data_IF_604719384616
#
_entry.id   IF_604719384616
#
_cell.length_a   1.000
_cell.length_b   1.000
_cell.length_c   1.000
_cell.angle_alpha   90.00
_cell.angle_beta   90.00
_cell.angle_gamma   90.00
#
_symmetry.space_group_name_H-M   'P 1'
#
loop_
_entity.id
_entity.type
_entity.pdbx_description
1 polymer ?
#
# COMPACT_ATOMS: atom_id res chain seq x y z
N UNK A 1 -48.54 66.87 -12.41
CA UNK A 1 -48.00 66.30 -11.04
C UNK A 1 -48.79 65.19 -11.26
N UNK A 2 -48.58 63.85 -11.14
CA UNK A 2 -48.52 63.01 -9.76
C UNK A 2 -49.84 62.68 -8.89
N UNK A 3 -50.76 61.48 -9.67
CA UNK A 3 -51.49 60.78 -8.21
C UNK A 3 -50.99 59.03 -8.78
N UNK A 4 -50.63 58.34 -7.91
CA UNK A 4 -50.61 56.64 -8.46
C UNK A 4 -51.60 55.93 -7.62
N UNK A 5 -51.81 55.15 -8.14
CA UNK A 5 -52.12 53.37 -7.86
C UNK A 5 -53.02 53.13 -6.76
N UNK A 6 -54.07 52.41 -6.92
CA UNK A 6 -54.19 50.74 -6.75
C UNK A 6 -55.71 50.45 -6.61
N UNK A 7 -55.67 49.36 -7.53
CA UNK A 7 -57.03 48.54 -7.09
C UNK A 7 -56.32 47.28 -8.06
N UNK A 8 -55.63 46.44 -7.74
CA UNK A 8 -55.96 45.04 -6.89
C UNK A 8 -56.90 44.23 -8.02
N UNK A 9 -56.21 43.30 -8.50
CA UNK A 9 -56.93 42.26 -9.28
C UNK A 9 -56.42 40.85 -8.32
N UNK A 10 -57.75 40.08 -7.88
CA UNK A 10 -57.59 39.00 -7.44
C UNK A 10 -57.18 37.86 -8.82
N UNK A 11 -56.39 37.01 -8.33
CA UNK A 11 -55.92 35.83 -9.13
C UNK A 11 -56.23 34.81 -8.68
N UNK A 12 -57.23 33.85 -9.54
CA UNK A 12 -58.29 32.48 -9.04
C UNK A 12 -57.08 31.31 -9.54
N UNK A 13 -57.05 30.72 -7.89
CA UNK A 13 -56.37 29.38 -7.39
C UNK A 13 -56.26 28.39 -9.06
N UNK A 14 -54.93 27.75 -9.22
CA UNK A 14 -54.94 26.31 -10.23
C UNK A 14 -54.92 25.51 -8.95
N UNK A 15 -55.47 24.00 -9.61
CA UNK A 15 -54.55 23.19 -8.38
C UNK A 15 -53.93 22.26 -9.70
N UNK A 16 -52.27 22.31 -9.38
CA UNK A 16 -51.58 21.64 -9.81
C UNK A 16 -51.75 19.92 -9.23
N UNK A 17 -52.04 18.89 -10.41
CA UNK A 17 -51.89 17.78 -10.24
C UNK A 17 -50.92 17.31 -9.52
N UNK A 18 -50.45 16.51 -8.19
CA UNK A 18 -49.55 15.95 -7.81
C UNK A 18 -49.68 14.55 -8.45
N UNK A 19 -49.13 14.09 -9.43
CA UNK A 19 -48.69 13.43 -10.12
C UNK A 19 -47.54 12.78 -9.28
N UNK A 20 -47.68 11.21 -8.57
CA UNK A 20 -46.28 10.53 -7.94
C UNK A 20 -45.50 9.84 -9.07
N UNK A 21 -44.49 10.74 -9.24
CA UNK A 21 -43.72 10.38 -10.70
C UNK A 21 -42.78 9.00 -9.45
N UNK A 22 -43.09 8.06 -9.87
CA UNK A 22 -42.11 6.30 -9.40
C UNK A 22 -41.10 6.74 -10.41
N UNK A 23 -40.23 7.30 -10.02
CA UNK A 23 -38.77 7.48 -11.10
C UNK A 23 -37.51 6.93 -10.13
N UNK A 24 -37.83 5.11 -9.70
CA UNK A 24 -36.64 4.84 -9.28
C UNK A 24 -36.01 3.68 -9.79
N UNK A 25 -36.80 3.41 -11.65
CA UNK A 25 -36.12 1.95 -12.07
C UNK A 25 -35.15 2.59 -13.07
N UNK A 26 -34.72 3.85 -13.14
CA UNK A 26 -33.73 4.02 -14.00
C UNK A 26 -32.62 4.26 -12.65
N UNK A 27 -32.30 4.55 -11.40
CA UNK A 27 -31.66 4.01 -10.52
C UNK A 27 -30.93 2.80 -10.18
N UNK A 28 -32.11 1.53 -10.51
CA UNK A 28 -31.56 0.51 -10.39
C UNK A 28 -30.70 -0.12 -11.65
N UNK A 29 -31.19 0.35 -12.90
CA UNK A 29 -30.95 -0.36 -14.08
C UNK A 29 -29.57 0.29 -14.37
N UNK A 30 -28.99 1.93 -14.01
CA UNK A 30 -28.12 2.12 -14.27
C UNK A 30 -26.69 1.21 -13.50
N UNK A 31 -27.50 1.08 -12.09
CA UNK A 31 -26.76 0.53 -11.15
C UNK A 31 -25.85 -1.09 -11.32
N UNK A 32 -27.48 -1.72 -12.26
CA UNK A 32 -27.26 -2.76 -13.20
C UNK A 32 -25.76 -3.20 -14.19
N UNK A 33 -26.04 -2.11 -15.04
CA UNK A 33 -24.84 -2.17 -16.14
C UNK A 33 -23.54 -1.70 -15.54
N UNK A 34 -24.03 -0.80 -14.46
CA UNK A 34 -22.44 -0.43 -13.82
C UNK A 34 -21.55 -1.55 -13.49
N UNK A 35 -22.39 -2.09 -12.67
CA UNK A 35 -22.03 -4.02 -12.28
C UNK A 35 -21.88 -4.90 -13.12
N UNK A 36 -22.75 -5.07 -14.42
CA UNK A 36 -22.44 -5.69 -15.59
C UNK A 36 -20.89 -5.13 -16.04
N UNK A 37 -20.56 -3.96 -16.24
CA UNK A 37 -19.81 -3.27 -17.01
C UNK A 37 -17.97 -3.28 -15.94
N UNK A 38 -18.15 -3.49 -14.46
CA UNK A 38 -17.41 -3.82 -13.52
C UNK A 38 -16.43 -5.16 -14.04
N UNK A 39 -17.78 -6.44 -14.20
CA UNK A 39 -17.28 -7.69 -14.28
C UNK A 39 -16.21 -7.78 -15.39
N UNK A 40 -17.18 -7.29 -16.57
CA UNK A 40 -16.79 -7.25 -17.70
C UNK A 40 -15.41 -7.02 -17.60
N UNK A 41 -14.71 -5.96 -17.21
CA UNK A 41 -13.63 -5.38 -16.96
C UNK A 41 -12.40 -6.40 -16.38
N UNK A 42 -13.07 -7.20 -15.60
CA UNK A 42 -12.37 -7.92 -14.54
C UNK A 42 -11.76 -9.03 -15.26
N UNK A 43 -13.24 -9.60 -16.17
CA UNK A 43 -13.22 -10.86 -17.47
C UNK A 43 -12.42 -11.03 -18.24
N UNK A 44 -11.99 -9.32 -19.14
CA UNK A 44 -11.16 -8.99 -20.11
C UNK A 44 -9.96 -9.09 -19.47
N UNK A 45 -9.58 -8.60 -18.42
CA UNK A 45 -8.40 -8.00 -17.10
C UNK A 45 -7.69 -9.67 -17.18
N UNK A 46 -8.24 -10.46 -16.80
CA UNK A 46 -8.32 -12.20 -17.08
C UNK A 46 -7.44 -12.72 -18.22
N UNK A 47 -8.91 -12.44 -19.08
CA UNK A 47 -8.18 -13.07 -20.53
C UNK A 47 -6.93 -12.39 -21.10
N UNK A 48 -6.68 -11.34 -20.56
CA UNK A 48 -5.50 -10.59 -21.78
C UNK A 48 -4.17 -11.43 -20.75
N UNK A 49 -4.65 -11.28 -19.18
CA UNK A 49 -3.44 -12.25 -18.68
C UNK A 49 -3.14 -13.29 -19.07
N UNK A 50 -4.19 -14.47 -19.07
CA UNK A 50 -4.29 -15.52 -19.86
C UNK A 50 -3.66 -15.77 -21.03
N UNK A 51 -4.03 -14.86 -22.14
CA UNK A 51 -3.79 -14.65 -23.14
C UNK A 51 -2.17 -14.30 -23.29
N UNK A 52 -1.75 -13.21 -22.66
CA UNK A 52 -0.42 -13.06 -22.97
C UNK A 52 0.59 -14.32 -21.99
N UNK A 53 0.07 -14.99 -21.20
CA UNK A 53 1.08 -15.88 -20.22
C UNK A 53 0.70 -17.14 -21.66
N UNK A 54 -0.14 -17.62 -22.69
CA UNK A 54 -0.01 -18.30 -23.38
C UNK A 54 1.11 -18.05 -24.64
N UNK A 55 0.85 -16.94 -25.13
CA UNK A 55 1.50 -16.26 -26.32
C UNK A 55 3.02 -16.00 -25.89
N UNK A 56 3.61 -16.47 -24.28
CA UNK A 56 4.90 -16.05 -24.10
C UNK A 56 4.83 -17.42 -24.26
N UNK A 57 4.25 -18.30 -23.25
CA UNK A 57 4.94 -19.96 -23.69
C UNK A 57 5.05 -20.52 -25.17
N UNK A 58 3.89 -20.25 -26.01
CA UNK A 58 4.33 -20.55 -27.07
C UNK A 58 5.57 -20.14 -27.99
N UNK A 59 5.72 -18.32 -27.29
CA UNK A 59 7.12 -17.87 -28.40
C UNK A 59 8.44 -18.68 -28.00
N UNK A 60 8.46 -18.77 -26.35
CA UNK A 60 9.44 -19.64 -25.78
C UNK A 60 9.69 -20.88 -26.21
N UNK A 61 8.71 -21.51 -26.54
CA UNK A 61 8.64 -23.06 -27.17
C UNK A 61 9.62 -23.00 -28.82
N UNK A 62 8.75 -22.28 -29.45
CA UNK A 62 9.14 -21.48 -30.78
C UNK A 62 10.84 -21.26 -30.91
N UNK A 63 11.11 -20.44 -29.79
CA UNK A 63 12.54 -19.75 -29.70
C UNK A 63 13.25 -21.06 -29.06
N UNK A 64 13.36 -21.75 -27.99
CA UNK A 64 13.95 -23.00 -27.99
C UNK A 64 14.04 -23.99 -29.05
N UNK A 65 12.58 -23.83 -30.24
CA UNK A 65 13.25 -25.20 -31.07
C UNK A 65 13.97 -24.38 -32.14
N UNK A 66 13.95 -23.82 -32.40
CA UNK A 66 14.65 -22.62 -33.73
C UNK A 66 15.95 -22.10 -33.37
N UNK A 67 16.49 -23.06 -31.82
CA UNK A 67 17.85 -22.81 -31.71
C UNK A 67 18.23 -20.82 -31.46
N UNK A 68 17.07 -20.26 -31.22
CA UNK A 68 17.36 -19.00 -31.31
C UNK A 68 17.83 -18.37 -29.79
N UNK A 69 18.74 -17.43 -29.17
CA UNK A 69 19.26 -17.15 -27.94
C UNK A 69 18.21 -16.87 -27.21
N UNK A 70 17.48 -16.71 -26.29
CA UNK A 70 16.57 -16.24 -25.24
C UNK A 70 16.36 -14.58 -25.87
N UNK A 71 15.38 -13.99 -25.75
CA UNK A 71 15.48 -12.26 -25.95
C UNK A 71 16.35 -11.87 -24.70
N UNK A 72 17.53 -11.20 -25.22
CA UNK A 72 18.67 -10.46 -23.91
C UNK A 72 17.74 -9.85 -22.60
N UNK A 73 16.21 -9.93 -22.63
CA UNK A 73 15.40 -9.79 -21.06
C UNK A 73 15.54 -10.82 -20.09
N UNK A 74 16.28 -11.74 -20.96
CA UNK A 74 16.86 -12.82 -20.24
C UNK A 74 18.59 -12.69 -20.08
N UNK A 75 19.06 -11.50 -19.76
CA UNK A 75 20.37 -10.84 -19.89
C UNK A 75 20.35 -11.73 -18.37
N UNK A 76 21.15 -12.36 -17.78
CA UNK A 76 21.02 -12.72 -16.31
C UNK A 76 21.39 -12.14 -15.25
N UNK A 77 22.01 -10.77 -15.74
CA UNK A 77 21.96 -9.40 -15.40
C UNK A 77 21.24 -8.28 -15.56
N UNK A 78 19.59 -8.39 -15.96
CA UNK A 78 18.85 -7.70 -15.77
C UNK A 78 17.63 -8.06 -14.58
N UNK A 79 17.63 -6.85 -13.87
CA UNK A 79 17.08 -7.17 -12.52
C UNK A 79 15.83 -7.59 -12.62
N UNK A 80 15.30 -8.51 -12.10
CA UNK A 80 13.86 -9.01 -12.35
C UNK A 80 12.73 -7.65 -11.84
N UNK A 81 13.19 -6.46 -11.10
CA UNK A 81 12.40 -5.55 -10.91
C UNK A 81 13.45 -4.02 -11.42
N UNK A 82 12.73 -3.37 -11.90
CA UNK A 82 13.81 -1.91 -12.37
C UNK A 82 13.66 -0.75 -11.75
N UNK A 83 13.88 -1.19 -10.40
CA UNK A 83 13.92 -0.09 -9.48
C UNK A 83 15.75 0.67 -9.36
N UNK A 84 16.09 1.79 -9.37
CA UNK A 84 17.10 2.55 -9.35
C UNK A 84 17.21 3.51 -8.04
N UNK A 85 16.14 3.46 -7.92
CA UNK A 85 16.44 4.66 -6.54
C UNK A 85 15.67 4.11 -5.86
N UNK A 86 15.33 4.85 -4.25
CA UNK A 86 14.64 4.86 -3.15
C UNK A 86 14.34 6.42 -2.88
N UNK A 87 13.24 6.88 -2.45
CA UNK A 87 12.93 7.90 -2.07
C UNK A 87 12.09 7.94 -0.83
N UNK A 88 12.49 8.90 0.06
CA UNK A 88 11.45 9.18 1.46
C UNK A 88 10.63 9.84 0.31
N UNK A 89 9.04 9.46 0.76
CA UNK A 89 8.15 9.78 -0.16
C UNK A 89 7.69 11.53 0.38
N UNK A 90 7.12 12.35 0.09
CA UNK A 90 6.17 13.16 0.47
C UNK A 90 5.20 13.30 1.80
N UNK A 91 4.70 12.05 1.38
CA UNK A 91 3.35 11.31 2.31
C UNK A 91 3.87 11.67 4.00
N UNK A 92 5.16 11.39 4.31
CA UNK A 92 5.48 11.06 5.11
C UNK A 92 5.37 11.68 6.72
N UNK A 93 4.64 11.74 7.75
CA UNK A 93 3.97 12.93 8.41
C UNK A 93 4.75 11.97 9.61
N UNK A 94 4.36 13.28 11.29
CA UNK A 94 4.41 12.35 12.07
C UNK A 94 3.32 11.84 12.25
N UNK A 95 3.00 10.86 13.62
CA UNK A 95 1.56 10.16 13.86
C UNK A 95 1.15 10.96 15.06
N UNK A 96 0.35 11.52 15.44
CA UNK A 96 -0.46 11.90 16.16
C UNK A 96 -1.91 11.11 16.62
N UNK A 97 -1.94 10.13 17.37
CA UNK A 97 -3.04 9.29 17.61
C UNK A 97 -3.72 10.07 19.25
N UNK A 98 -3.15 9.93 19.73
CA UNK A 98 -3.37 10.53 21.33
C UNK A 98 -4.02 11.37 21.66
N UNK A 99 -3.70 12.57 20.73
CA UNK A 99 -4.25 13.72 20.80
C UNK A 99 -3.31 15.10 22.04
N UNK A 100 -2.60 14.06 22.55
CA UNK A 100 -1.44 14.96 24.05
C UNK A 100 -0.67 15.52 23.15
N UNK A 101 -0.10 16.49 24.11
CA UNK A 101 1.38 17.25 23.24
C UNK A 101 2.26 16.60 23.30
N UNK A 102 3.00 16.30 21.74
CA UNK A 102 4.06 15.94 21.31
C UNK A 102 3.65 14.67 20.38
N UNK A 103 4.63 14.36 19.22
CA UNK A 103 3.97 13.22 18.39
C UNK A 103 4.55 11.51 19.46
N UNK A 104 3.68 11.12 18.87
CA UNK A 104 4.14 9.25 19.15
C UNK A 104 5.05 8.84 17.96
N UNK A 105 5.37 9.22 17.01
CA UNK A 105 5.73 8.49 16.10
C UNK A 105 5.88 9.13 14.91
N UNK A 106 6.63 8.53 13.73
CA UNK A 106 6.56 8.99 12.35
C UNK A 106 6.18 7.47 11.01
N UNK A 107 4.86 8.32 10.93
CA UNK A 107 4.83 7.43 9.18
C UNK A 107 5.59 7.94 8.45
N UNK A 108 6.33 6.69 7.86
CA UNK A 108 7.77 6.27 6.91
C UNK A 108 7.04 6.17 5.17
N UNK A 109 7.34 7.06 4.36
CA UNK A 109 6.38 6.61 3.03
C UNK A 109 7.85 5.85 2.50
N UNK A 110 8.00 4.90 1.90
CA UNK A 110 9.42 5.24 0.67
C UNK A 110 8.50 4.60 -0.21
N UNK A 111 9.07 5.18 -1.37
CA UNK A 111 8.79 5.42 -2.84
C UNK A 111 10.13 4.86 -3.46
N UNK A 112 9.77 3.38 -4.06
CA UNK A 112 11.36 3.11 -4.85
C UNK A 112 10.81 3.33 -6.46
N UNK A 113 11.43 4.17 -7.02
CA UNK A 113 11.62 4.58 -8.49
C UNK A 113 12.37 3.65 -9.31
N UNK A 114 12.14 3.50 -10.80
CA UNK A 114 12.99 3.40 -11.63
C UNK A 114 13.49 3.84 -12.23
N UNK A 115 14.32 3.88 -13.31
CA UNK A 115 14.84 4.89 -14.25
C UNK A 115 14.37 5.89 -14.99
N UNK A 116 13.37 5.82 -14.93
CA UNK A 116 12.12 6.62 -15.43
C UNK A 116 11.63 7.56 -14.17
N UNK A 117 11.66 7.36 -13.04
CA UNK A 117 11.37 8.35 -11.99
C UNK A 117 9.79 7.42 -11.61
N UNK A 118 9.33 6.68 -12.14
CA UNK A 118 8.32 5.91 -12.32
C UNK A 118 8.11 5.27 -10.97
N UNK A 119 6.94 4.29 -10.10
CA UNK A 119 7.06 4.35 -8.72
C UNK A 119 7.07 2.42 -9.08
N UNK A 120 7.97 1.81 -8.49
CA UNK A 120 7.78 0.35 -8.72
C UNK A 120 7.88 -0.64 -7.35
N UNK A 121 6.74 -1.17 -7.24
CA UNK A 121 6.15 -2.27 -6.31
C UNK A 121 7.40 -3.87 -6.59
N UNK A 122 8.53 -3.78 -5.87
CA UNK A 122 9.50 -4.67 -5.83
C UNK A 122 9.56 -5.67 -3.96
N UNK A 123 9.20 -6.76 -4.55
CA UNK A 123 9.62 -7.44 -2.89
C UNK A 123 11.35 -7.28 -2.20
N UNK A 124 10.98 -6.59 -1.20
CA UNK A 124 12.65 -5.90 -0.44
C UNK A 124 12.74 -6.07 1.33
N UNK A 125 13.40 -6.35 1.53
CA UNK A 125 13.34 -5.79 3.29
C UNK A 125 13.35 -4.02 3.49
N UNK A 126 13.30 -3.34 4.24
CA UNK A 126 13.35 -2.08 4.42
C UNK A 126 13.99 -1.86 5.78
N UNK A 127 15.06 -1.03 6.12
CA UNK A 127 15.41 -0.95 7.39
C UNK A 127 15.86 0.49 7.85
N UNK A 128 14.64 1.26 9.16
CA UNK A 128 14.74 2.41 8.85
C UNK A 128 15.24 3.09 10.35
N UNK A 129 15.90 3.85 10.13
CA UNK A 129 17.15 4.43 11.16
C UNK A 129 16.04 5.87 11.72
N UNK A 130 15.85 6.55 12.25
CA UNK A 130 15.63 7.63 13.04
C UNK A 130 16.68 8.22 14.14
N UNK A 131 17.51 9.04 13.68
CA UNK A 131 18.30 10.32 14.64
C UNK A 131 17.73 11.49 14.89
N UNK A 132 18.07 11.93 16.00
CA UNK A 132 17.67 13.02 16.41
C UNK A 132 19.34 14.21 16.16
N UNK A 133 18.52 15.28 15.42
CA UNK A 133 19.88 16.50 14.91
C UNK A 133 19.54 17.61 15.90
N UNK A 134 20.46 17.22 17.25
CA UNK A 134 20.26 18.60 18.19
C UNK A 134 20.76 19.78 17.27
N UNK A 135 20.26 21.09 18.00
CA UNK A 135 20.61 22.36 17.25
C UNK A 135 22.42 22.39 17.56
N UNK A 136 23.08 21.95 18.06
CA UNK A 136 24.71 21.47 17.46
C UNK A 136 25.08 20.77 16.76
N UNK A 137 24.30 20.15 16.22
CA UNK A 137 24.19 19.13 14.64
C UNK A 137 24.81 17.77 15.37
N UNK A 138 24.31 17.40 16.32
CA UNK A 138 24.50 16.11 17.35
C UNK A 138 23.74 15.23 16.68
N UNK A 139 24.52 14.14 16.29
CA UNK A 139 23.13 12.20 16.11
C UNK A 139 22.81 11.83 17.14
N UNK A 140 21.93 11.84 17.59
CA UNK A 140 21.38 11.16 18.62
C UNK A 140 20.43 10.00 17.81
N UNK A 141 20.75 8.51 18.76
CA UNK A 141 19.85 7.77 17.61
C UNK A 141 18.43 7.41 18.30
N UNK A 142 17.23 7.68 17.87
CA UNK A 142 16.23 7.32 18.38
C UNK A 142 15.28 5.87 18.57
N UNK A 143 15.80 5.37 17.20
CA UNK A 143 15.45 4.08 16.64
C UNK A 143 15.57 3.64 15.54
N UNK A 144 15.58 1.98 15.30
CA UNK A 144 15.79 1.41 14.28
C UNK A 144 14.90 0.65 14.10
N UNK A 145 13.87 0.42 13.04
CA UNK A 145 12.77 -0.38 12.61
C UNK A 145 13.50 -1.09 11.38
N UNK A 146 13.32 -2.40 11.17
CA UNK A 146 13.35 -3.51 10.24
C UNK A 146 11.86 -3.98 10.00
N UNK A 147 12.08 -4.04 8.60
CA UNK A 147 10.59 -4.96 8.30
C UNK A 147 11.17 -5.64 6.89
N UNK A 148 10.10 -7.20 7.64
CA UNK A 148 10.43 -8.31 6.56
C UNK A 148 9.83 -8.61 4.97
N UNK A 149 10.27 -8.99 4.17
CA UNK A 149 9.29 -9.07 2.61
C UNK A 149 8.41 -8.87 2.97
N UNK A 150 7.65 -9.92 4.01
CA UNK A 150 6.18 -9.87 3.90
C UNK A 150 5.73 -8.45 4.75
N UNK A 151 5.81 -7.94 5.58
CA UNK A 151 5.55 -6.55 6.29
C UNK A 151 5.76 -5.55 5.23
N UNK A 152 6.56 -5.56 4.12
CA UNK A 152 7.00 -4.40 3.01
C UNK A 152 6.17 -4.93 2.05
N UNK A 153 5.65 -6.53 1.86
CA UNK A 153 4.15 -6.30 0.99
C UNK A 153 3.06 -6.21 1.54
N UNK A 154 2.69 -5.98 2.40
CA UNK A 154 1.29 -5.48 3.12
C UNK A 154 1.42 -4.48 3.46
N UNK A 155 2.80 -3.33 3.57
CA UNK A 155 2.49 -2.12 3.48
C UNK A 155 2.26 -1.77 2.47
N UNK A 156 2.29 -1.88 1.25
CA UNK A 156 2.15 -1.01 0.17
C UNK A 156 0.31 -0.61 -0.22
N UNK A 157 0.59 0.63 -0.41
CA UNK A 157 -0.80 1.02 -0.43
C UNK A 157 -0.22 2.24 -2.03
N UNK A 158 -0.97 2.04 -2.67
CA UNK A 158 -1.15 2.83 -3.91
C UNK A 158 -2.80 3.41 -3.90
N UNK A 159 -2.85 4.75 -4.38
CA UNK A 159 -3.93 5.77 -4.47
C UNK A 159 -3.93 7.15 -4.19
N UNK A 160 -4.71 7.91 -4.54
CA UNK A 160 -4.87 9.22 -4.81
C UNK A 160 -4.17 10.18 -4.16
N UNK A 161 -3.97 9.59 -2.70
CA UNK A 161 -3.33 10.37 -1.52
C UNK A 161 -1.78 9.99 -1.29
N UNK A 162 -1.78 8.98 -1.49
CA UNK A 162 0.05 8.15 -0.77
C UNK A 162 0.02 6.90 -1.79
N UNK A 163 0.92 6.96 -2.34
CA UNK A 163 1.27 5.84 -3.37
C UNK A 163 2.99 5.34 -3.04
N UNK A 164 3.25 4.20 -2.25
CA UNK A 164 4.37 3.24 -1.59
C UNK A 164 3.98 2.84 -0.55
N UNK A 165 5.61 2.54 0.07
CA UNK A 165 5.29 1.47 1.57
C UNK A 165 5.14 2.17 2.75
N UNK A 166 4.01 2.08 3.43
CA UNK A 166 4.02 2.74 4.63
C UNK A 166 4.43 2.31 5.58
N UNK A 167 4.82 2.84 6.61
CA UNK A 167 6.06 2.26 7.57
C UNK A 167 5.30 3.07 8.74
N UNK A 168 5.05 2.20 9.79
CA UNK A 168 4.94 2.84 10.92
C UNK A 168 6.17 3.09 12.13
N UNK A 169 7.15 4.03 12.09
CA UNK A 169 7.88 3.50 13.15
C UNK A 169 7.38 4.55 14.81
N UNK A 170 7.20 4.10 15.47
CA UNK A 170 6.55 4.85 16.45
C UNK A 170 7.94 4.63 17.59
N UNK A 171 8.28 5.62 18.56
CA UNK A 171 9.30 6.27 19.82
C UNK A 171 9.43 5.56 20.32
N UNK A 172 10.72 4.72 19.88
CA UNK A 172 11.27 4.02 21.38
C UNK A 172 11.83 4.32 22.31
N UNK A 173 12.45 6.05 22.20
CA UNK A 173 12.73 6.65 23.52
C UNK A 173 11.81 8.28 22.45
N UNK A 174 11.29 8.96 22.85
CA UNK A 174 11.16 10.06 22.92
C UNK A 174 11.97 11.41 22.41
N UNK A 175 11.77 11.97 21.19
CA UNK A 175 12.75 13.21 20.99
C UNK A 175 12.85 14.33 21.43
N UNK A 176 13.56 14.72 21.73
CA UNK A 176 13.86 15.90 22.54
C UNK A 176 14.13 17.82 21.73
N UNK A 177 14.51 17.00 20.45
CA UNK A 177 14.47 18.17 19.59
C UNK A 177 13.00 18.33 18.90
N UNK A 178 12.82 19.13 17.84
CA UNK A 178 11.76 19.12 17.01
C UNK A 178 12.16 18.85 14.96
N UNK A 179 13.76 18.32 15.58
CA UNK A 179 14.01 17.56 13.93
C UNK A 179 14.46 16.55 14.22
N UNK A 180 13.87 15.75 13.30
CA UNK A 180 14.44 14.27 13.22
C UNK A 180 15.40 14.08 10.89
N UNK A 181 15.96 13.19 11.47
CA UNK A 181 16.79 12.71 10.31
C UNK A 181 16.68 11.40 10.46
N UNK A 182 15.07 10.90 9.22
CA UNK A 182 15.19 9.45 8.74
C UNK A 182 16.30 9.38 7.75
N UNK A 183 16.74 8.07 8.17
CA UNK A 183 17.84 6.97 7.39
C UNK A 183 17.05 5.97 6.42
N UNK A 184 16.48 5.75 5.67
CA UNK A 184 16.31 4.35 4.86
C UNK A 184 16.47 3.56 4.56
N UNK A 185 17.06 1.93 4.39
CA UNK A 185 17.95 1.23 3.71
C UNK A 185 16.66 0.16 2.94
N UNK A 186 16.37 0.49 1.79
CA UNK A 186 15.70 -0.93 0.72
C UNK A 186 16.94 -1.97 0.36
N UNK A 187 16.61 -2.97 1.10
CA UNK A 187 17.58 -4.38 0.35
C UNK A 187 16.46 -5.07 -0.50
N UNK A 188 16.55 -5.19 -1.96
CA UNK A 188 15.85 -6.23 -2.64
C UNK A 188 16.53 -7.87 -2.26
N UNK A 189 15.14 -8.45 -2.79
CA UNK A 189 15.92 -9.95 -2.83
C UNK A 189 17.23 -10.23 -3.66
N UNK A 190 17.66 -9.28 -4.77
CA UNK A 190 18.70 -9.64 -5.73
C UNK A 190 20.00 -8.74 -5.05
N UNK A 191 19.88 -8.27 -4.05
CA UNK A 191 20.95 -7.89 -2.60
C UNK A 191 21.55 -6.53 -3.24
N UNK A 192 20.73 -6.37 -3.78
CA UNK A 192 20.95 -4.33 -4.31
C UNK A 192 20.17 -3.73 -2.76
N UNK A 193 21.41 -2.47 -2.25
CA UNK A 193 20.50 -2.01 -1.45
C UNK A 193 20.37 -0.45 -1.80
N UNK A 194 19.18 0.22 -1.49
CA UNK A 194 19.34 1.54 -1.93
C UNK A 194 18.48 2.39 -0.39
N UNK A 195 19.50 3.58 -0.55
CA UNK A 195 19.48 4.58 0.91
C UNK A 195 18.77 5.81 0.43
N UNK A 196 18.22 6.17 1.69
CA UNK A 196 17.46 7.53 1.41
C UNK A 196 17.02 8.22 2.77
N UNK A 197 17.64 9.61 2.75
CA UNK A 197 17.45 10.48 3.88
C UNK A 197 16.44 11.40 3.33
N UNK A 198 15.84 11.63 5.03
CA UNK A 198 14.79 13.37 4.52
C UNK A 198 14.92 13.60 6.22
N UNK A 199 15.03 15.02 6.46
CA UNK A 199 14.44 15.68 7.84
C UNK A 199 13.11 16.02 7.87
N UNK A 200 12.54 15.53 8.87
CA UNK A 200 11.78 15.89 9.29
C UNK A 200 11.17 16.80 10.57
N UNK A 201 10.59 17.95 10.67
CA UNK A 201 9.91 18.83 11.46
C UNK A 201 8.62 17.75 12.49
N UNK A 202 9.32 17.56 13.65
CA UNK A 202 8.03 17.00 14.72
C UNK A 202 7.96 17.41 16.29
N UNK A 203 7.06 17.54 16.82
CA UNK A 203 6.57 18.06 18.00
C UNK A 203 7.59 17.02 19.16
N UNK A 204 8.23 17.72 19.94
CA UNK A 204 8.59 16.70 21.12
C UNK A 204 7.60 16.85 22.32
N UNK A 205 7.11 16.05 22.90
CA UNK A 205 6.76 15.70 24.03
C UNK A 205 7.56 16.93 25.05
N UNK A 206 5.48 18.09 25.72
CA UNK A 206 6.28 18.52 26.64
C UNK A 206 7.00 18.29 27.84
N UNK A 207 8.36 18.60 28.25
CA UNK A 207 8.23 17.88 29.41
C UNK A 207 7.87 18.76 30.59
N UNK A 208 6.90 18.01 31.34
CA UNK A 208 6.11 18.61 32.16
C UNK A 208 6.93 18.92 33.65
N UNK A 209 8.09 18.43 33.42
CA UNK A 209 9.41 18.63 34.59
C UNK A 209 9.78 19.89 35.09
N UNK A 210 8.61 21.36 34.77
CA UNK A 210 9.36 22.39 35.25
C UNK A 210 8.45 23.19 35.29
N UNK A 211 7.12 23.74 35.41
CA UNK A 211 6.04 24.69 36.01
C UNK A 211 5.32 24.58 36.90
N UNK A 212 5.21 24.24 38.26
CA UNK A 212 4.43 24.80 39.27
C UNK A 212 5.07 25.71 39.99
N UNK A 213 5.03 27.29 39.73
CA UNK A 213 4.89 28.33 40.28
C UNK A 213 4.21 28.35 41.55
N UNK A 214 4.47 27.75 42.48
CA UNK A 214 3.88 28.51 43.90
C UNK A 214 4.30 27.03 45.02
N UNK A 215 5.46 27.85 45.78
CA UNK A 215 5.71 27.31 46.83
C UNK A 215 4.74 28.03 47.70
N UNK A 216 4.52 27.27 49.34
CA UNK A 216 3.62 28.37 50.02
C UNK A 216 2.46 27.87 49.98
N UNK A 217 2.16 26.84 51.33
CA UNK A 217 1.85 26.73 52.80
C UNK A 217 1.58 25.33 53.43
N UNK A 218 2.08 25.04 54.21
CA UNK A 218 2.32 23.84 54.93
C UNK A 218 0.75 23.91 55.71
N UNK A 219 -0.26 23.03 54.92
CA UNK A 219 -1.42 22.93 56.09
C UNK A 219 -0.98 22.24 57.17
N UNK A 220 -1.18 22.29 58.14
CA UNK A 220 -0.89 20.85 59.71
C UNK A 220 -2.06 19.70 59.45
N UNK A 221 -1.81 18.43 59.74
CA UNK A 221 -2.30 17.52 59.38
C UNK A 221 -3.39 17.36 60.43
N UNK A 222 -4.56 17.05 59.96
CA UNK A 222 -5.23 15.99 60.99
C UNK A 222 -5.69 14.68 60.62
N UNK A 223 -4.79 13.68 61.90
CA UNK A 223 -6.38 12.68 62.12
C UNK A 223 -5.76 11.30 61.37
N UNK A 224 -5.10 10.39 61.73
CA UNK A 224 -4.78 9.37 61.59
C UNK A 224 -6.46 8.90 61.26
N UNK A 225 -6.25 7.75 60.60
CA UNK A 225 -7.49 6.48 59.76
C UNK A 225 -6.68 5.40 59.87
N UNK A 226 -6.94 4.04 60.26
CA UNK A 226 -6.65 3.08 60.05
C UNK A 226 -6.81 2.31 58.31
N UNK A 227 -6.05 1.15 57.88
CA UNK A 227 -6.03 0.69 56.47
C UNK A 227 -7.16 0.15 56.22
N UNK A 228 -8.59 0.68 55.54
CA UNK A 228 -9.40 -0.42 54.86
C UNK A 228 -8.29 -1.11 53.49
N UNK A 229 -7.82 -2.79 53.78
CA UNK A 229 -7.38 -3.42 52.72
C UNK A 229 -8.78 -3.63 51.83
N UNK A 230 -8.20 -2.48 50.74
CA UNK A 230 -9.22 -3.03 49.43
C UNK A 230 -8.47 -4.24 48.45
N UNK A 231 -8.76 -5.38 49.15
CA UNK A 231 -8.83 -6.86 48.26
C UNK A 231 -9.20 -6.60 47.02
N UNK A 232 -7.72 -6.89 46.31
CA UNK A 232 -8.10 -6.59 44.75
C UNK A 232 -8.42 -8.18 44.16
N UNK A 233 -9.28 -8.58 43.39
CA UNK A 233 -9.68 -9.35 43.11
C UNK A 233 -8.87 -10.44 41.94
N UNK A 234 -8.42 -11.63 43.13
CA UNK A 234 -7.48 -12.50 41.86
C UNK A 234 -8.07 -13.11 40.80
N UNK A 235 -6.37 -12.66 39.90
CA UNK A 235 -6.55 -12.45 38.45
C UNK A 235 -7.24 -14.46 38.24
N UNK A 236 -8.23 -14.51 38.08
CA UNK A 236 -8.61 -16.40 37.67
C UNK A 236 -7.91 -16.54 36.02
N UNK A 237 -6.91 -17.55 36.79
CA UNK A 237 -6.07 -18.17 35.09
C UNK A 237 -7.29 -19.16 34.39
N UNK A 238 -7.36 -18.35 33.15
CA UNK A 238 -7.64 -19.07 31.61
C UNK A 238 -7.86 -20.40 32.09
N UNK A 239 -8.78 -21.20 32.20
CA UNK A 239 -8.89 -22.81 31.82
C UNK A 239 -8.40 -23.18 30.55
N UNK A 240 -7.31 -23.99 30.08
CA UNK A 240 -7.19 -24.48 28.60
C UNK A 240 -8.83 -25.01 27.96
N UNK A 241 -9.10 -24.14 26.77
CA UNK A 241 -9.65 -24.61 25.99
C UNK A 241 -9.63 -26.28 25.19
N UNK A 242 -10.32 -27.08 25.06
CA UNK A 242 -10.29 -28.19 24.63
C UNK A 242 -9.63 -28.53 23.60
N UNK A 243 -8.43 -28.34 22.91
CA UNK A 243 -8.14 -28.89 21.08
C UNK A 243 -9.09 -29.65 20.33
N UNK A 244 -9.96 -29.08 19.50
CA UNK A 244 -10.20 -30.37 18.90
C UNK A 244 -8.99 -31.33 18.31
N UNK A 245 -9.93 -32.73 19.10
CA UNK A 245 -8.48 -34.11 18.13
C UNK A 245 -8.79 -33.85 16.83
N UNK A 246 -7.86 -33.39 15.89
CA UNK A 246 -7.54 -33.42 14.42
C UNK A 246 -7.61 -35.31 14.14
N UNK A 247 -8.77 -35.30 13.27
CA UNK A 247 -8.36 -36.67 12.80
C UNK A 247 -7.41 -36.56 11.84
N UNK A 248 -6.38 -37.92 11.82
CA UNK A 248 -5.34 -38.09 10.79
C UNK A 248 -5.69 -37.30 9.55
N UNK A 249 -5.54 -37.23 8.57
CA UNK A 249 -5.52 -36.44 7.14
C UNK A 249 -5.09 -38.14 6.66
N UNK A 250 -6.33 -38.56 5.60
CA UNK A 250 -5.84 -39.77 4.65
C UNK A 250 -4.61 -39.79 3.76
N UNK A 251 -3.55 -39.97 4.10
CA UNK A 251 -2.69 -40.14 2.85
C UNK A 251 -2.90 -39.80 1.41
N UNK A 252 -2.53 -39.41 0.72
CA UNK A 252 -2.15 -39.31 -1.15
C UNK A 252 -1.85 -40.67 -0.79
N UNK A 253 -2.94 -41.77 -2.26
CA UNK A 253 -3.00 -43.10 -2.59
C UNK A 253 -1.61 -42.92 -3.37
N UNK A 254 -0.74 -43.75 -3.70
CA UNK A 254 -0.01 -44.11 -4.34
C UNK A 254 -0.41 -43.93 -6.20
N UNK A 255 -0.01 -42.73 -6.85
CA UNK A 255 -0.35 -42.99 -8.10
C UNK A 255 0.50 -43.56 -9.07
N UNK A 256 -0.12 -45.07 -9.50
CA UNK A 256 0.11 -45.92 -10.62
C UNK A 256 1.27 -44.98 -12.20
N UNK A 257 2.34 -45.97 -12.30
CA UNK A 257 3.17 -45.08 -13.30
C UNK A 257 2.29 -45.05 -14.74
N UNK A 258 1.92 -44.11 -15.61
CA UNK A 258 0.83 -44.52 -16.59
C UNK A 258 2.20 -45.12 -17.22
N UNK A 259 2.13 -45.89 -18.29
CA UNK A 259 2.87 -46.63 -19.43
C UNK A 259 2.60 -45.62 -20.59
N UNK A 260 4.20 -45.41 -21.39
CA UNK A 260 4.58 -44.50 -22.52
C UNK A 260 3.86 -44.96 -23.67
N UNK A 261 3.04 -44.29 -24.23
CA UNK A 261 2.26 -44.37 -25.53
C UNK A 261 3.18 -43.90 -26.29
N UNK A 262 3.64 -44.62 -27.28
CA UNK A 262 4.44 -44.45 -28.72
C UNK A 262 4.22 -43.38 -29.53
N UNK A 263 5.10 -42.55 -30.79
CA UNK A 263 4.95 -41.34 -31.42
C UNK A 263 4.24 -41.76 -32.73
N UNK A 264 3.15 -41.00 -32.87
CA UNK A 264 2.14 -41.19 -33.42
C UNK A 264 2.46 -39.58 -34.71
N UNK A 265 3.08 -39.68 -35.67
CA UNK A 265 2.67 -38.76 -37.00
C UNK A 265 2.80 -37.52 -36.68
N UNK A 266 4.72 -37.11 -37.85
CA UNK A 266 4.56 -36.01 -38.01
C UNK A 266 3.48 -35.58 -38.95
N UNK A 267 2.66 -33.98 -39.25
CA UNK A 267 2.12 -33.02 -40.36
C UNK A 267 3.25 -32.56 -41.23
N UNK A 268 3.60 -32.91 -42.04
CA UNK A 268 3.72 -31.60 -43.22
C UNK A 268 3.98 -30.62 -42.87
N UNK A 269 5.52 -30.13 -43.20
CA UNK A 269 6.18 -28.69 -44.28
C UNK A 269 5.55 -28.27 -45.15
N UNK A 270 5.23 -26.67 -44.29
CA UNK A 270 5.03 -25.81 -44.69
C UNK A 270 6.23 -24.50 -45.28
N UNK A 271 5.71 -24.26 -46.58
CA UNK A 271 6.31 -23.87 -48.00
C UNK A 271 6.73 -22.24 -47.19
N UNK A 272 8.30 -21.65 -47.49
CA UNK A 272 8.36 -20.44 -47.71
C UNK A 272 7.71 -19.51 -48.23
N UNK A 273 6.94 -18.57 -47.04
CA UNK A 273 6.78 -17.35 -47.60
C UNK A 273 7.89 -16.47 -48.48
N UNK A 274 6.91 -15.69 -49.97
CA UNK A 274 7.74 -14.46 -50.50
C UNK A 274 8.39 -13.25 -49.76
N UNK A 275 9.71 -13.08 -50.30
CA UNK A 275 10.59 -12.01 -49.57
C UNK A 275 9.73 -10.42 -49.98
N UNK A 276 9.68 -9.79 -48.68
CA UNK A 276 8.56 -8.23 -48.80
C UNK A 276 9.78 -7.40 -49.97
N UNK A 277 8.50 -6.91 -50.54
CA UNK A 277 9.36 -5.83 -51.39
C UNK A 277 9.43 -4.63 -50.75
N UNK A 278 10.29 -4.40 -50.91
CA UNK A 278 11.28 -3.02 -50.43
C UNK A 278 10.49 -1.85 -50.81
N UNK A 279 10.09 -0.59 -50.30
CA UNK A 279 8.95 0.04 -50.90
C UNK A 279 9.80 1.34 -50.84
N UNK A 280 10.43 1.97 -52.25
CA UNK A 280 11.32 2.89 -52.01
C UNK A 280 10.37 4.20 -52.04
N UNK A 281 10.98 4.93 -51.17
CA UNK A 281 10.23 6.08 -50.96
C UNK A 281 10.79 7.26 -52.37
N UNK A 282 10.19 7.76 -53.20
CA UNK A 282 10.65 8.86 -54.00
C UNK A 282 10.66 10.26 -53.60
N UNK A 283 11.14 10.95 -52.71
CA UNK A 283 11.18 12.11 -52.37
C UNK A 283 12.70 12.69 -52.02
N UNK A 284 13.60 12.31 -52.42
CA UNK A 284 14.97 13.14 -52.80
C UNK A 284 14.72 13.19 -54.51
N UNK A 285 14.47 14.54 -54.64
CA UNK A 285 15.38 15.46 -55.47
C UNK A 285 14.86 16.51 -55.13
#
# INVERSE_FOLDING_TARGET
MRFHTILARCLPLVPALLLPSCRSGGKDKLESTIRQRDQRIIQLQEDIDKLAGYNMALQTEVRIMRGQPLPSSCDPFTPLYPVRSVVVGRSTTPIDDDRLPGDEGVQVVLEPRDADGKLQRAPACASVTIVEVDGQGLKSPIGTWDYSPEQMRASWKQGLLTSGFVLNCLWQAPPKSDRVKIMASFTMEDGRRFEAEKELAIKPPVDRSGAFPGSGTALPAPGASTPGVLELPVPQQPVPLPLPRMNPVPGPAPVEPAKPTGPTGLPNAVPPAPPAAVLLDPRVS
#
